data_IF_312044320405
#
_entry.id   IF_312044320405
#
_cell.length_a   1.000
_cell.length_b   1.000
_cell.length_c   1.000
_cell.angle_alpha   90.00
_cell.angle_beta   90.00
_cell.angle_gamma   90.00
#
_symmetry.space_group_name_H-M   'P 1'
#
loop_
_entity.id
_entity.type
_entity.pdbx_description
1 polymer ?
#
# COMPACT_ATOMS: atom_id res chain seq x y z
N UNK A 1 8.59 42.39 26.05
CA UNK A 1 9.27 41.79 24.74
C UNK A 1 9.97 40.47 24.49
N UNK A 2 9.12 39.40 25.04
CA UNK A 2 9.52 38.02 24.62
C UNK A 2 8.66 37.18 24.21
N UNK A 3 7.41 37.61 24.36
CA UNK A 3 6.41 36.10 23.46
C UNK A 3 5.90 36.53 21.98
N UNK A 4 6.74 36.87 21.53
CA UNK A 4 6.78 37.13 19.59
C UNK A 4 7.43 35.64 19.07
N UNK A 5 8.87 35.31 19.92
CA UNK A 5 9.62 33.70 19.90
C UNK A 5 8.93 32.35 19.85
N UNK A 6 7.86 32.81 20.06
CA UNK A 6 6.60 30.88 20.45
C UNK A 6 6.17 31.09 18.48
N UNK A 7 6.20 32.19 17.83
CA UNK A 7 5.58 32.14 16.71
C UNK A 7 6.15 32.03 15.21
N UNK A 8 7.44 31.64 15.34
CA UNK A 8 8.43 31.46 14.45
C UNK A 8 8.36 29.90 13.82
N UNK A 9 7.10 29.68 13.17
CA UNK A 9 6.83 28.43 12.68
C UNK A 9 8.29 27.55 12.30
N UNK A 10 8.23 26.71 12.90
CA UNK A 10 9.17 25.73 12.76
C UNK A 10 7.60 24.63 12.65
N UNK A 11 7.38 24.31 11.42
CA UNK A 11 6.18 23.13 10.93
C UNK A 11 6.39 21.80 11.89
N UNK A 12 6.38 21.77 12.76
CA UNK A 12 6.36 20.40 13.33
C UNK A 12 5.81 19.48 12.69
N UNK A 13 6.07 19.34 11.23
CA UNK A 13 5.48 18.12 10.69
C UNK A 13 4.82 16.37 11.36
N UNK A 14 3.93 16.14 11.32
CA UNK A 14 3.25 15.23 12.18
C UNK A 14 4.01 14.08 11.46
N UNK A 15 4.81 13.61 12.54
CA UNK A 15 5.81 11.86 11.66
C UNK A 15 4.95 11.02 11.94
N UNK A 16 3.89 10.61 12.53
CA UNK A 16 3.01 10.30 12.00
C UNK A 16 2.28 10.10 10.90
N UNK A 17 2.01 11.39 9.86
CA UNK A 17 1.52 11.80 8.38
C UNK A 17 2.44 11.39 7.69
N UNK A 18 3.86 12.13 7.79
CA UNK A 18 4.93 11.31 7.21
C UNK A 18 5.04 9.97 7.22
N UNK A 19 4.91 9.22 8.09
CA UNK A 19 5.09 7.93 8.22
C UNK A 19 4.00 7.05 7.20
N UNK A 20 2.89 7.54 7.38
CA UNK A 20 1.60 7.25 6.32
C UNK A 20 2.10 7.45 5.20
N UNK A 21 2.37 8.61 5.02
CA UNK A 21 2.24 8.70 3.30
C UNK A 21 3.57 7.91 2.74
N UNK A 22 4.52 7.94 2.96
CA UNK A 22 5.61 7.25 2.44
C UNK A 22 5.07 5.92 2.82
N UNK A 23 4.43 5.43 3.34
CA UNK A 23 3.72 3.96 3.51
C UNK A 23 2.87 3.73 2.45
N UNK A 24 2.15 4.89 2.06
CA UNK A 24 1.31 4.91 1.29
C UNK A 24 1.68 4.89 -0.43
N UNK A 25 2.93 5.76 -0.52
CA UNK A 25 3.68 5.83 -1.84
C UNK A 25 4.33 4.62 -2.14
N UNK A 26 4.62 3.55 -1.01
CA UNK A 26 5.76 2.30 -1.13
C UNK A 26 4.22 1.28 -1.71
N UNK A 27 3.26 1.17 -0.93
CA UNK A 27 2.23 0.42 -1.15
C UNK A 27 1.51 0.50 -2.56
N UNK A 28 1.24 1.85 -3.22
CA UNK A 28 0.83 2.23 -4.45
C UNK A 28 2.39 1.65 -5.30
N UNK A 29 3.27 1.59 -5.25
CA UNK A 29 4.17 1.55 -6.04
C UNK A 29 4.50 -0.46 -5.88
N UNK A 30 3.83 -0.87 -5.12
CA UNK A 30 4.36 -2.45 -5.29
C UNK A 30 5.25 -2.64 -4.41
N UNK A 31 5.96 -1.78 -3.66
CA UNK A 31 7.07 -2.71 -3.09
C UNK A 31 6.81 -3.25 -1.97
N UNK A 32 8.12 -3.53 -1.20
CA UNK A 32 8.01 -4.71 0.41
C UNK A 32 8.79 -3.42 1.06
N UNK A 33 8.71 -3.93 2.43
CA UNK A 33 9.33 -2.58 2.55
C UNK A 33 11.00 -3.30 2.55
N UNK A 34 11.29 -4.50 2.16
CA UNK A 34 12.88 -4.71 1.90
C UNK A 34 12.69 -4.17 1.08
N UNK A 35 12.57 -4.38 -0.27
CA UNK A 35 13.07 -3.43 -1.31
C UNK A 35 12.94 -2.05 -1.61
N UNK A 36 12.14 -1.55 -0.77
CA UNK A 36 12.16 0.10 -1.08
C UNK A 36 13.30 0.40 0.16
N UNK A 37 13.43 -0.33 1.24
CA UNK A 37 15.20 0.07 2.18
C UNK A 37 16.07 -0.23 1.19
N UNK A 38 16.49 -1.30 -0.02
CA UNK A 38 17.66 -0.82 -0.36
C UNK A 38 17.25 0.37 -1.82
N UNK A 39 16.18 0.55 -1.72
CA UNK A 39 16.17 1.34 -2.66
C UNK A 39 16.35 3.29 -2.36
N UNK A 40 16.22 3.39 -1.03
CA UNK A 40 16.39 4.62 -0.22
C UNK A 40 17.87 4.50 0.98
N UNK A 41 18.45 2.90 0.87
CA UNK A 41 19.68 3.30 0.90
C UNK A 41 19.47 3.28 2.76
N UNK A 42 18.51 2.37 3.60
CA UNK A 42 18.27 1.99 5.00
C UNK A 42 18.20 1.14 5.48
N UNK A 43 18.03 0.83 6.76
CA UNK A 43 17.49 -0.72 7.05
C UNK A 43 15.90 -0.80 6.80
N UNK A 44 15.19 -2.27 6.53
CA UNK A 44 13.96 -2.28 6.80
C UNK A 44 13.44 -2.04 7.77
N UNK A 45 14.55 -1.84 8.80
CA UNK A 45 13.68 -1.63 10.01
C UNK A 45 13.21 -0.25 10.36
N UNK A 46 14.60 0.40 9.77
CA UNK A 46 14.08 2.39 9.96
C UNK A 46 13.02 2.21 8.89
N UNK A 47 12.68 1.81 7.75
CA UNK A 47 11.53 1.92 7.03
C UNK A 47 10.37 1.37 8.13
N UNK A 48 10.19 0.08 8.73
CA UNK A 48 8.94 -0.02 9.50
C UNK A 48 9.03 0.70 10.68
N UNK A 49 9.71 1.68 11.19
CA UNK A 49 9.79 2.69 11.98
C UNK A 49 9.40 4.00 11.81
N UNK A 50 10.00 4.70 10.24
CA UNK A 50 9.23 5.45 9.50
C UNK A 50 7.75 5.46 9.12
N UNK A 51 7.44 4.43 8.45
CA UNK A 51 5.91 4.22 8.30
C UNK A 51 5.12 3.59 9.70
N UNK A 52 5.24 3.55 11.06
CA UNK A 52 5.14 3.68 11.79
C UNK A 52 4.98 4.94 13.30
N UNK A 53 5.60 6.36 12.31
CA UNK A 53 5.68 7.71 12.73
C UNK A 53 7.10 7.19 14.00
N UNK A 54 7.35 6.30 14.48
CA UNK A 54 8.41 6.33 15.46
C UNK A 54 9.94 6.44 14.93
N UNK A 55 9.75 6.48 13.58
CA UNK A 55 11.29 6.74 13.13
C UNK A 55 11.61 8.36 12.51
N UNK A 56 13.02 8.58 12.80
CA UNK A 56 13.47 10.20 12.46
C UNK A 56 13.10 10.19 10.68
N UNK A 57 12.85 11.44 9.95
CA UNK A 57 12.76 11.43 8.90
C UNK A 57 13.92 12.95 8.89
N UNK A 58 15.07 12.95 8.39
CA UNK A 58 15.77 14.02 7.82
C UNK A 58 15.25 14.18 6.48
N UNK A 59 16.27 15.84 6.33
CA UNK A 59 15.89 15.91 4.89
C UNK A 59 16.66 15.59 3.83
N UNK A 60 17.97 14.98 3.88
CA UNK A 60 18.11 13.65 3.16
C UNK A 60 17.53 12.43 2.79
N UNK A 61 17.28 11.40 3.27
CA UNK A 61 16.11 10.68 3.63
C UNK A 61 15.00 10.92 2.68
N UNK A 62 14.05 12.50 2.98
CA UNK A 62 12.77 12.47 2.18
C UNK A 62 13.46 13.24 0.81
N UNK A 63 14.48 13.67 0.95
CA UNK A 63 14.65 14.33 -0.85
C UNK A 63 15.10 12.52 -1.69
N UNK A 64 15.60 11.45 -1.21
CA UNK A 64 16.07 10.50 -1.72
C UNK A 64 14.46 9.73 -1.94
N UNK A 65 13.76 9.59 -1.12
CA UNK A 65 11.98 9.26 -1.47
C UNK A 65 11.45 10.27 -2.26
N UNK A 66 11.41 11.67 -2.00
CA UNK A 66 10.98 12.53 -3.28
C UNK A 66 11.67 12.15 -4.35
N UNK A 67 12.98 11.84 -5.02
CA UNK A 67 13.32 11.54 -5.81
C UNK A 67 13.08 10.59 -6.88
N UNK A 68 12.86 9.15 -6.25
CA UNK A 68 12.55 7.59 -6.69
C UNK A 68 11.01 7.75 -6.52
N UNK A 69 10.19 8.55 -5.90
CA UNK A 69 8.83 8.65 -6.31
C UNK A 69 8.49 9.36 -7.06
N UNK A 70 9.38 10.87 -7.47
CA UNK A 70 8.48 11.04 -8.60
C UNK A 70 7.61 12.00 -7.78
N UNK A 71 7.93 12.89 -6.29
CA UNK A 71 6.89 13.61 -5.82
C UNK A 71 7.45 14.94 -5.24
N UNK A 72 7.11 16.08 -4.39
CA UNK A 72 7.68 16.62 -3.91
C UNK A 72 7.72 16.74 -2.94
N UNK A 73 8.50 16.62 -1.75
CA UNK A 73 8.91 16.82 -0.49
C UNK A 73 7.05 16.85 0.46
N UNK A 74 6.92 18.43 0.15
CA UNK A 74 6.11 18.78 0.26
C UNK A 74 4.51 18.64 0.35
N UNK A 75 4.60 17.39 -0.68
CA UNK A 75 3.60 16.25 -0.60
C UNK A 75 3.35 15.09 0.06
N UNK A 76 4.46 14.81 0.61
CA UNK A 76 5.28 13.81 1.39
C UNK A 76 4.73 14.75 2.56
N UNK A 77 4.93 15.81 3.02
CA UNK A 77 4.47 16.24 4.16
C UNK A 77 2.74 16.69 4.57
N UNK A 78 2.53 16.91 3.58
CA UNK A 78 0.75 16.92 3.54
C UNK A 78 -0.24 16.37 4.43
N UNK A 79 -0.98 16.88 4.90
CA UNK A 79 -1.94 15.68 5.98
C UNK A 79 -2.22 14.62 5.12
N UNK A 80 -2.73 14.63 3.64
CA UNK A 80 -2.97 13.26 2.90
C UNK A 80 -2.03 13.49 1.56
N UNK A 81 -1.91 12.63 1.17
CA UNK A 81 -1.16 12.03 -0.41
C UNK A 81 -1.80 11.91 -1.48
N UNK A 82 -1.73 12.19 -1.97
CA UNK A 82 -3.13 12.78 -3.45
C UNK A 82 -1.78 11.20 -4.49
N UNK A 83 -2.75 10.12 -4.58
CA UNK A 83 -1.95 9.32 -4.93
C UNK A 83 -2.91 8.86 -6.35
N UNK A 84 -2.39 8.87 -7.70
CA UNK A 84 -3.07 8.79 -8.62
C UNK A 84 -3.30 7.33 -9.17
N UNK A 85 -4.55 6.98 -9.64
CA UNK A 85 -4.69 5.22 -10.10
C UNK A 85 -3.97 4.86 -10.66
N UNK A 86 -2.93 5.59 -11.50
CA UNK A 86 -1.85 4.75 -12.28
C UNK A 86 -0.41 5.02 -11.74
N UNK A 87 -0.76 5.82 -10.41
CA UNK A 87 0.78 5.65 -9.82
C UNK A 87 1.73 4.82 -9.92
N UNK A 88 1.91 2.81 -10.24
CA UNK A 88 2.80 2.46 -10.73
C UNK A 88 3.20 2.54 -12.08
N UNK A 89 2.45 2.82 -13.14
CA UNK A 89 2.56 2.45 -13.91
C UNK A 89 3.31 4.12 -14.38
N UNK A 90 3.20 5.37 -13.67
CA UNK A 90 3.85 6.73 -13.58
C UNK A 90 5.40 6.75 -13.43
N UNK A 91 5.51 5.62 -12.33
CA UNK A 91 6.69 5.38 -11.62
C UNK A 91 7.81 4.42 -12.66
N UNK A 92 6.80 3.52 -13.24
CA UNK A 92 7.60 2.63 -14.48
C UNK A 92 8.19 3.52 -15.40
N UNK A 93 7.36 4.77 -15.89
CA UNK A 93 7.77 5.53 -16.82
C UNK A 93 8.65 6.02 -17.02
N UNK A 94 8.90 6.73 -15.40
CA UNK A 94 9.77 7.49 -14.60
C UNK A 94 11.14 7.13 -14.45
N UNK A 95 11.11 5.46 -14.67
CA UNK A 95 12.04 5.00 -14.44
C UNK A 95 12.72 3.63 -15.60
N UNK A 96 12.03 4.53 -16.70
CA UNK A 96 12.10 3.67 -18.01
C UNK A 96 14.25 3.41 -18.40
N UNK A 97 15.04 4.17 -17.79
CA UNK A 97 16.17 4.47 -18.21
C UNK A 97 16.97 3.81 -17.26
N UNK A 98 16.29 2.84 -16.49
CA UNK A 98 17.18 2.88 -15.27
C UNK A 98 17.01 1.60 -15.25
N UNK A 99 17.39 0.75 -16.02
CA UNK A 99 17.69 -0.84 -15.87
C UNK A 99 17.40 -1.56 -14.52
N UNK A 100 18.18 -1.38 -13.51
CA UNK A 100 18.07 -1.80 -11.84
C UNK A 100 16.66 -1.71 -11.51
N UNK A 101 16.48 -0.37 -11.56
CA UNK A 101 15.22 -0.16 -11.00
C UNK A 101 13.99 -0.60 -11.46
N UNK A 102 13.74 -0.60 -12.70
CA UNK A 102 13.31 -1.41 -14.04
C UNK A 102 12.77 -2.71 -13.37
N UNK A 103 13.58 -3.70 -13.55
CA UNK A 103 14.28 -4.84 -13.17
C UNK A 103 13.18 -5.25 -11.31
N UNK A 104 13.46 -4.38 -10.50
CA UNK A 104 12.95 -4.07 -9.40
C UNK A 104 11.39 -4.03 -9.30
N UNK A 105 10.91 -2.56 -9.82
CA UNK A 105 9.55 -2.01 -10.19
C UNK A 105 8.96 -3.57 -11.33
N UNK A 106 9.28 -3.99 -11.73
CA UNK A 106 8.76 -5.00 -12.46
C UNK A 106 8.58 -6.65 -11.79
N UNK A 107 9.23 -6.62 -10.60
CA UNK A 107 8.68 -7.87 -9.70
C UNK A 107 7.58 -7.87 -9.28
N UNK A 108 7.00 -9.35 -9.32
CA UNK A 108 5.59 -9.48 -8.68
C UNK A 108 5.67 -8.36 -7.47
N UNK A 109 4.46 -7.74 -7.48
CA UNK A 109 4.72 -6.28 -6.42
C UNK A 109 4.01 -7.06 -5.06
N UNK A 110 4.39 -6.61 -3.99
CA UNK A 110 3.56 -7.17 -2.34
C UNK A 110 2.15 -7.17 -2.62
N UNK A 111 1.45 -8.26 -1.89
CA UNK A 111 0.55 -9.07 -1.98
C UNK A 111 -0.92 -7.72 -1.16
N UNK A 112 -0.42 -6.64 -0.99
CA UNK A 112 -1.09 -5.02 -0.22
C UNK A 112 -1.20 -4.80 -1.40
N UNK A 113 -0.20 -4.36 -2.38
CA UNK A 113 -0.81 -3.39 -3.32
C UNK A 113 -1.68 -4.25 -4.42
N UNK A 114 -1.36 -5.83 -4.64
CA UNK A 114 -2.65 -6.72 -5.50
C UNK A 114 -3.60 -6.40 -5.10
N UNK A 115 -4.19 -6.28 -3.70
CA UNK A 115 -5.12 -6.01 -2.97
C UNK A 115 -6.18 -4.91 -3.10
N UNK A 116 -4.99 -4.01 -2.98
CA UNK A 116 -5.43 -2.09 -2.57
C UNK A 116 -5.79 -1.87 -4.20
N UNK A 117 -4.83 -2.10 -5.35
CA UNK A 117 -4.74 -1.38 -6.17
C UNK A 117 -5.47 -2.59 -7.64
N UNK A 118 -5.31 -3.62 -6.92
CA UNK A 118 -5.85 -4.26 -8.51
C UNK A 118 -7.33 -5.13 -8.51
N UNK A 119 -7.35 -5.77 -6.76
CA UNK A 119 -8.30 -5.89 -6.64
C UNK A 119 -9.69 -5.47 -6.23
N UNK A 120 -9.53 -4.74 -5.01
CA UNK A 120 -10.55 -3.89 -4.48
C UNK A 120 -11.03 -2.88 -5.27
N UNK A 121 -10.12 -2.52 -6.64
CA UNK A 121 -10.63 -1.71 -7.58
C UNK A 121 -10.92 -2.02 -8.95
N UNK A 122 -11.19 -3.42 -9.03
CA UNK A 122 -12.17 -4.26 -9.74
C UNK A 122 -13.88 -4.48 -9.28
N UNK A 123 -14.49 -4.94 -10.03
CA UNK A 123 -15.56 -5.74 -9.47
C UNK A 123 -15.73 -6.94 -9.33
N UNK A 124 -14.83 -7.71 -9.16
CA UNK A 124 -14.42 -9.05 -9.02
C UNK A 124 -15.00 -9.49 -7.36
N UNK A 125 -14.91 -8.52 -6.75
CA UNK A 125 -15.50 -8.58 -5.02
C UNK A 125 -16.84 -8.06 -4.78
N UNK A 126 -17.47 -7.89 -5.96
CA UNK A 126 -18.91 -7.89 -5.65
C UNK A 126 -19.58 -8.71 -5.36
N UNK A 127 -19.47 -9.56 -5.67
CA UNK A 127 -19.93 -11.25 -5.04
C UNK A 127 -18.72 -11.84 -4.65
N UNK A 128 -19.34 -12.62 -3.63
CA UNK A 128 -18.70 -13.17 -2.56
C UNK A 128 -17.39 -14.34 -2.97
N UNK A 129 -16.33 -14.29 -2.85
CA UNK A 129 -15.30 -15.31 -3.48
C UNK A 129 -14.50 -16.17 -2.95
N UNK A 130 -14.47 -17.54 -2.85
CA UNK A 130 -13.18 -17.93 -1.80
C UNK A 130 -11.68 -17.55 -2.20
N UNK A 131 -10.63 -18.02 -0.96
CA UNK A 131 -9.25 -17.50 -1.75
C UNK A 131 -9.01 -18.07 -2.95
N UNK A 132 -9.17 -19.09 -3.51
CA UNK A 132 -8.44 -20.09 -4.73
C UNK A 132 -9.13 -19.03 -6.04
N UNK A 133 -10.18 -18.51 -5.82
CA UNK A 133 -10.73 -17.91 -7.11
C UNK A 133 -9.76 -16.56 -6.80
N UNK A 134 -9.53 -15.83 -5.53
CA UNK A 134 -8.92 -14.37 -5.51
C UNK A 134 -7.55 -15.04 -6.09
N UNK A 135 -7.02 -16.01 -5.61
CA UNK A 135 -5.66 -16.63 -6.05
C UNK A 135 -5.63 -16.76 -7.79
N UNK A 136 -6.88 -17.37 -8.18
CA UNK A 136 -6.84 -17.28 -9.72
C UNK A 136 -6.41 -16.04 -10.36
N UNK A 137 -7.58 -15.20 -9.63
CA UNK A 137 -7.47 -13.54 -10.49
C UNK A 137 -6.47 -12.99 -10.12
N UNK A 138 -5.47 -13.09 -9.24
CA UNK A 138 -3.92 -12.97 -9.37
C UNK A 138 -3.34 -13.39 -10.37
N UNK A 139 -3.32 -14.71 -10.66
CA UNK A 139 -2.61 -15.70 -11.50
C UNK A 139 -2.90 -15.24 -12.82
N UNK A 140 -3.89 -14.36 -13.20
CA UNK A 140 -3.82 -14.09 -14.72
C UNK A 140 -3.06 -12.78 -14.83
N UNK A 141 -2.41 -12.20 -13.30
CA UNK A 141 -1.28 -10.95 -14.16
C UNK A 141 0.09 -11.28 -13.69
N UNK A 142 0.27 -12.97 -13.43
CA UNK A 142 1.61 -13.44 -13.45
C UNK A 142 1.75 -13.62 -12.09
N UNK A 143 0.80 -12.73 -11.62
CA UNK A 143 1.42 -13.12 -9.60
C UNK A 143 1.29 -14.23 -8.95
N UNK A 144 1.71 -14.72 -8.22
CA UNK A 144 1.35 -16.08 -7.57
C UNK A 144 1.63 -15.58 -6.23
N UNK A 145 0.51 -15.67 -5.63
CA UNK A 145 1.02 -15.63 -3.78
C UNK A 145 0.36 -16.96 -3.38
N UNK A 146 0.72 -17.00 -1.70
CA UNK A 146 -0.43 -18.33 -0.87
C UNK A 146 -1.58 -17.83 -0.90
N UNK A 147 -2.27 -18.58 -0.31
CA UNK A 147 -3.97 -18.22 -0.34
C UNK A 147 -4.10 -17.73 1.20
N UNK A 148 -2.86 -18.48 2.25
CA UNK A 148 -2.88 -18.06 3.48
C UNK A 148 -2.28 -16.42 3.71
N UNK A 149 -1.74 -16.38 2.66
CA UNK A 149 -1.08 -14.78 2.78
C UNK A 149 -2.19 -14.04 2.06
N UNK A 150 -2.93 -14.30 1.52
CA UNK A 150 -4.10 -13.30 0.16
C UNK A 150 -4.89 -13.48 1.68
N UNK A 151 -5.53 -14.43 2.31
CA UNK A 151 -6.38 -14.28 3.80
C UNK A 151 -6.14 -13.60 4.62
N UNK A 152 -4.71 -13.40 4.60
CA UNK A 152 -4.41 -12.91 6.11
C UNK A 152 -4.01 -11.11 5.94
N UNK A 153 -3.96 -10.75 4.43
CA UNK A 153 -4.30 -9.96 3.95
C UNK A 153 -5.27 -9.05 3.77
N UNK A 154 -6.02 -9.72 3.14
CA UNK A 154 -7.33 -9.61 3.25
C UNK A 154 -8.31 -9.04 4.56
N UNK A 155 -7.99 -10.10 5.89
CA UNK A 155 -8.12 -9.41 7.05
C UNK A 155 -7.96 -8.45 7.57
N UNK A 156 -6.47 -8.13 7.20
CA UNK A 156 -6.55 -5.99 7.26
C UNK A 156 -7.31 -5.11 7.28
N UNK A 157 -7.59 -5.69 5.64
CA UNK A 157 -8.62 -4.61 5.05
C UNK A 157 -9.74 -4.72 5.68
N UNK A 158 -10.34 -5.01 6.62
CA UNK A 158 -11.82 -5.24 7.45
C UNK A 158 -13.19 -4.13 7.09
N UNK A 159 -12.09 -2.56 6.85
CA UNK A 159 -13.27 -1.88 6.68
C UNK A 159 -13.67 -1.78 5.35
N UNK A 160 -12.96 -2.69 4.62
CA UNK A 160 -13.39 -2.30 3.14
C UNK A 160 -13.82 -3.96 2.66
N UNK A 161 -13.54 -5.34 3.17
CA UNK A 161 -14.16 -6.51 2.82
C UNK A 161 -14.45 -6.73 3.92
N UNK A 162 -15.63 -8.00 3.76
CA UNK A 162 -16.51 -8.87 4.10
C UNK A 162 -15.86 -9.85 4.47
N UNK A 163 -15.77 -10.79 5.66
CA UNK A 163 -15.13 -12.27 5.91
C UNK A 163 -16.39 -13.04 6.11
N UNK A 164 -17.00 -14.19 5.35
CA UNK A 164 -17.66 -14.95 6.05
C UNK A 164 -17.57 -16.78 5.82
N UNK A 165 -18.09 -17.20 6.38
CA UNK A 165 -17.91 -18.60 6.65
C UNK A 165 -18.84 -18.76 5.71
N UNK A 166 -18.07 -20.20 4.49
CA UNK A 166 -18.83 -20.40 3.41
C UNK A 166 -19.77 -21.33 3.91
N UNK A 167 -21.28 -21.65 3.71
CA UNK A 167 -22.58 -22.38 4.26
C UNK A 167 -21.66 -23.87 4.29
N UNK A 168 -21.41 -24.67 2.79
CA UNK A 168 -21.49 -25.55 2.79
C UNK A 168 -19.79 -25.98 3.22
N UNK A 169 -19.20 -25.35 2.96
CA UNK A 169 -17.60 -25.65 3.69
C UNK A 169 -16.90 -25.10 4.22
N UNK A 170 -17.31 -25.86 5.60
CA UNK A 170 -17.30 -25.91 7.26
C UNK A 170 -15.72 -24.81 7.04
N UNK A 171 -14.36 -25.63 6.60
CA UNK A 171 -13.05 -24.84 7.05
C UNK A 171 -12.71 -23.86 5.63
N UNK A 172 -13.72 -23.06 4.61
CA UNK A 172 -13.63 -22.22 4.08
C UNK A 172 -14.27 -21.27 4.04
N UNK A 173 -13.08 -19.74 3.91
CA UNK A 173 -14.10 -18.27 4.12
C UNK A 173 -14.37 -17.95 2.52
N UNK A 174 -15.57 -17.08 2.22
CA UNK A 174 -15.66 -16.34 1.07
C UNK A 174 -15.50 -14.88 1.72
N UNK A 175 -14.90 -13.97 0.91
CA UNK A 175 -14.82 -12.56 0.79
C UNK A 175 -15.11 -11.49 -0.08
N UNK A 176 -16.41 -10.97 0.18
CA UNK A 176 -16.48 -9.81 -0.94
C UNK A 176 -16.27 -8.28 -0.02
N UNK A 177 -17.16 -7.08 -0.89
CA UNK A 177 -16.87 -5.31 -0.46
C UNK A 177 -17.68 -4.92 0.35
N UNK A 178 -17.42 -4.62 1.27
CA UNK A 178 -18.39 -3.20 2.04
C UNK A 178 -19.28 -2.60 1.13
N UNK A 179 -20.56 -2.69 1.31
CA UNK A 179 -21.21 -2.31 0.64
C UNK A 179 -22.51 -2.63 -0.59
N UNK A 180 -22.20 -3.98 -1.36
CA UNK A 180 -22.37 -4.10 -2.37
C UNK A 180 -23.00 -5.83 -1.29
N UNK A 181 -24.05 -5.73 -1.32
CA UNK A 181 -25.15 -6.63 -1.16
C UNK A 181 -24.73 -8.58 -0.59
N UNK A 182 -24.72 -8.91 0.95
CA UNK A 182 -24.53 -10.51 0.61
C UNK A 182 -25.76 -10.63 0.24
N UNK A 183 -26.80 -12.01 -0.73
CA UNK A 183 -27.71 -11.70 -0.63
C UNK A 183 -28.10 -12.66 0.70
N UNK A 184 -28.72 -12.42 1.20
CA UNK A 184 -29.20 -12.75 2.42
C UNK A 184 -30.51 -14.22 2.04
N UNK A 185 -29.84 -15.17 1.09
CA UNK A 185 -30.97 -15.96 1.39
C UNK A 185 -32.04 -16.01 2.79
N UNK A 186 -32.93 -15.77 2.49
CA UNK A 186 -34.31 -15.97 3.42
C UNK A 186 -34.60 -17.36 2.92
N UNK A 187 -34.61 -18.18 4.21
CA UNK A 187 -35.84 -19.23 4.34
C UNK A 187 -34.28 -20.64 4.38
#
# INVERSE_FOLDING_TARGET
MIYICQFVVMAQFDRKIIGENIKALREASGLSQQDFSHLVEISRRSIANIEAGNGGNNLDLLDRISTFFNVKIADILKKEINLTLNFRENLLSYHKNNEPLLILLNKQPNITYAIKYKLLKSDFLDTPKEVNEIKSFFAQYGWKYLGTSISNALKREQDKIIVTRHELKRNTNIYSKTGKIIPTESQ
#
